data_IF_362967803350
#
_entry.id   IF_362967803350
#
_cell.length_a   1.000
_cell.length_b   1.000
_cell.length_c   1.000
_cell.angle_alpha   90.00
_cell.angle_beta   90.00
_cell.angle_gamma   90.00
#
_symmetry.space_group_name_H-M   'P 1'
#
loop_
_entity.id
_entity.type
_entity.pdbx_description
1 polymer ?
#
# COMPACT_ATOMS: atom_id res chain seq x y z
N UNK A 1 -30.24 49.38 13.30
CA UNK A 1 -29.05 48.53 13.56
C UNK A 1 -29.17 46.95 14.31
N UNK A 2 -29.35 45.67 14.34
CA UNK A 2 -29.21 44.54 14.67
C UNK A 2 -28.26 44.47 15.37
N UNK A 3 -28.89 44.64 16.69
CA UNK A 3 -27.72 43.61 17.93
C UNK A 3 -26.86 42.53 17.33
N UNK A 4 -25.58 43.41 17.54
CA UNK A 4 -24.47 41.42 17.18
C UNK A 4 -25.37 40.83 18.31
N UNK A 5 -25.55 39.65 18.27
CA UNK A 5 -25.37 38.59 19.11
C UNK A 5 -24.44 38.17 19.80
N UNK A 6 -24.44 38.40 20.96
CA UNK A 6 -23.24 37.68 22.02
C UNK A 6 -22.57 36.66 21.40
N UNK A 7 -21.45 36.05 20.97
CA UNK A 7 -20.73 35.18 20.79
C UNK A 7 -20.86 33.79 21.91
N UNK A 8 -21.25 32.93 21.61
CA UNK A 8 -20.98 31.94 22.70
C UNK A 8 -19.73 32.07 23.47
N UNK A 9 -19.56 31.88 24.69
CA UNK A 9 -18.40 31.60 25.24
C UNK A 9 -17.62 30.06 24.71
N UNK A 10 -16.55 29.81 24.56
CA UNK A 10 -16.06 28.34 24.28
C UNK A 10 -15.15 28.02 25.61
N UNK A 11 -15.42 26.82 25.73
CA UNK A 11 -14.22 26.14 27.02
C UNK A 11 -12.84 26.66 26.60
N UNK A 12 -11.96 26.70 27.44
CA UNK A 12 -10.43 26.85 26.78
C UNK A 12 -10.10 25.53 26.11
N UNK A 13 -10.08 24.58 26.55
CA UNK A 13 -9.89 23.51 25.73
C UNK A 13 -10.12 23.22 23.51
N UNK A 14 -11.13 23.91 23.69
CA UNK A 14 -12.18 24.13 22.63
C UNK A 14 -11.03 25.02 21.62
N UNK A 15 -10.88 26.28 22.24
CA UNK A 15 -9.98 27.27 21.81
C UNK A 15 -8.65 27.55 21.45
N UNK A 16 -8.23 25.93 21.74
CA UNK A 16 -7.28 25.09 21.84
C UNK A 16 -7.19 24.36 20.55
N UNK A 17 -7.97 23.66 20.86
CA UNK A 17 -8.73 22.72 19.65
C UNK A 17 -8.58 23.15 18.22
N UNK A 18 -9.39 24.64 18.08
CA UNK A 18 -9.74 25.55 17.18
C UNK A 18 -7.95 25.89 16.39
N UNK A 19 -7.30 26.17 16.97
CA UNK A 19 -5.72 26.47 17.11
C UNK A 19 -5.10 25.45 15.90
N UNK A 20 -5.00 24.56 16.96
CA UNK A 20 -3.89 23.07 16.51
C UNK A 20 -4.61 22.61 15.23
N UNK A 21 -6.31 22.10 15.08
CA UNK A 21 -6.47 21.95 14.43
C UNK A 21 -6.46 22.67 12.83
N UNK A 22 -6.39 23.66 12.97
CA UNK A 22 -5.67 24.50 11.04
C UNK A 22 -4.06 24.51 11.22
N UNK A 23 -3.40 24.29 11.84
CA UNK A 23 -2.07 24.81 12.10
C UNK A 23 -1.44 22.56 11.87
N UNK A 24 -2.32 21.58 11.53
CA UNK A 24 -1.84 20.48 11.37
C UNK A 24 -2.87 20.20 10.17
N UNK A 25 -2.27 20.17 9.06
CA UNK A 25 -2.07 20.31 8.00
C UNK A 25 -2.34 18.45 7.39
N UNK A 26 -2.72 17.76 7.94
CA UNK A 26 -2.67 15.84 7.71
C UNK A 26 -4.05 16.08 8.47
N UNK A 27 -4.95 15.27 7.22
CA UNK A 27 -5.87 14.52 6.99
C UNK A 27 -6.55 13.61 6.09
N UNK A 28 -7.73 12.76 6.04
CA UNK A 28 -7.80 12.00 5.53
C UNK A 28 -8.31 12.43 4.21
N UNK A 29 -7.24 12.73 3.41
CA UNK A 29 -7.55 13.07 1.72
C UNK A 29 -8.38 11.69 0.89
N UNK A 30 -8.94 11.73 0.23
CA UNK A 30 -9.63 10.77 -0.49
C UNK A 30 -9.60 11.58 -1.98
N UNK A 31 -9.39 10.91 -3.48
CA UNK A 31 -8.87 11.10 -4.67
C UNK A 31 -10.43 11.96 -5.10
N UNK A 32 -10.82 12.59 -5.48
CA UNK A 32 -12.08 13.30 -5.91
C UNK A 32 -12.32 11.94 -7.26
N UNK A 33 -12.60 11.43 -7.54
CA UNK A 33 -13.48 10.96 -8.61
C UNK A 33 -14.82 10.56 -9.21
N UNK A 34 -15.81 10.37 -10.62
CA UNK A 34 -16.50 9.67 -10.11
C UNK A 34 -17.18 8.50 -9.55
N UNK A 35 -18.42 8.21 -9.32
CA UNK A 35 -19.02 7.43 -8.52
C UNK A 35 -17.96 5.76 -8.61
N UNK A 36 -17.46 5.36 -7.43
CA UNK A 36 -16.93 4.75 -6.85
C UNK A 36 -17.76 3.35 -6.20
N UNK A 37 -18.21 2.94 -7.54
CA UNK A 37 -19.51 1.47 -7.45
C UNK A 37 -17.92 0.72 -7.61
N UNK A 38 -18.78 -0.73 -7.71
CA UNK A 38 -18.21 -2.10 -8.86
C UNK A 38 -18.18 -1.81 -9.75
N UNK A 39 -18.94 -1.47 -10.86
CA UNK A 39 -19.63 -1.48 -12.22
C UNK A 39 -18.66 -0.22 -12.60
N UNK A 40 -18.64 0.82 -12.07
CA UNK A 40 -17.78 1.57 -12.31
C UNK A 40 -16.65 1.59 -12.47
N UNK A 41 -15.84 1.05 -11.17
CA UNK A 41 -14.43 0.35 -11.47
C UNK A 41 -14.32 -0.23 -12.29
N UNK A 42 -14.78 -1.38 -12.52
CA UNK A 42 -14.52 -2.35 -13.74
C UNK A 42 -14.50 -2.10 -15.08
N UNK A 43 -15.73 -0.71 -15.32
CA UNK A 43 -15.86 -0.54 -16.27
C UNK A 43 -14.56 0.75 -17.13
N UNK A 44 -14.35 1.28 -15.96
CA UNK A 44 -12.80 2.04 -15.99
C UNK A 44 -11.46 1.36 -16.55
N UNK A 45 -11.63 0.28 -15.60
CA UNK A 45 -10.41 -0.36 -15.46
C UNK A 45 -9.80 -1.36 -16.67
N UNK A 46 -11.35 -1.72 -17.17
CA UNK A 46 -11.18 -2.83 -18.16
C UNK A 46 -10.88 -2.14 -19.63
N UNK A 47 -10.83 -1.54 -20.44
CA UNK A 47 -10.85 -0.21 -21.36
C UNK A 47 -9.06 0.42 -20.98
N UNK A 48 -8.74 0.25 -19.82
CA UNK A 48 -7.44 0.30 -19.39
C UNK A 48 -6.08 -0.65 -20.09
N UNK A 49 -6.77 -1.92 -19.91
CA UNK A 49 -6.02 -3.15 -20.33
C UNK A 49 -5.54 -2.91 -21.78
N UNK A 50 -6.21 -2.18 -22.71
CA UNK A 50 -5.57 -1.51 -23.78
C UNK A 50 -4.28 -1.11 -23.98
N UNK A 51 -4.16 -0.25 -23.00
CA UNK A 51 -2.67 0.56 -22.61
C UNK A 51 -1.49 -0.05 -21.96
N UNK A 52 -2.04 -1.09 -21.50
CA UNK A 52 -1.11 -1.81 -20.71
C UNK A 52 0.24 -1.81 -21.50
N UNK A 53 1.27 -1.50 -20.66
CA UNK A 53 3.01 -1.44 -21.09
C UNK A 53 3.22 -0.80 -22.81
N UNK A 54 2.05 -0.13 -23.48
CA UNK A 54 2.11 -0.18 -25.01
C UNK A 54 3.05 0.78 -25.27
N UNK A 55 3.00 2.56 -24.58
CA UNK A 55 3.35 3.60 -24.51
C UNK A 55 3.37 4.56 -23.46
N UNK A 56 4.27 5.54 -23.07
CA UNK A 56 3.80 6.15 -22.20
C UNK A 56 2.86 6.50 -21.49
N UNK A 57 2.40 6.42 -20.32
CA UNK A 57 1.27 7.02 -20.00
C UNK A 57 0.27 8.11 -20.54
N UNK A 58 1.15 9.57 -20.07
CA UNK A 58 0.90 10.79 -20.59
C UNK A 58 0.66 10.77 -22.10
N UNK A 59 1.03 10.35 -23.06
CA UNK A 59 0.66 10.39 -24.18
C UNK A 59 -0.72 9.21 -24.58
N UNK A 60 -0.94 8.30 -23.75
CA UNK A 60 -1.84 7.72 -23.35
C UNK A 60 -3.36 8.44 -22.81
N UNK A 61 -3.34 9.03 -21.83
CA UNK A 61 -4.33 9.77 -21.51
C UNK A 61 -5.24 9.93 -22.37
N UNK A 62 -4.81 10.57 -23.47
CA UNK A 62 -6.36 11.29 -24.26
C UNK A 62 -7.03 10.54 -25.12
N UNK A 63 -6.58 9.13 -25.27
CA UNK A 63 -6.66 8.15 -26.14
C UNK A 63 -7.68 7.16 -25.11
N UNK A 64 -7.33 7.07 -24.31
CA UNK A 64 -7.78 6.11 -23.08
C UNK A 64 -9.18 7.18 -22.42
N UNK A 65 -9.26 8.26 -22.42
CA UNK A 65 -11.30 8.62 -22.53
C UNK A 65 -11.57 8.98 -23.56
N UNK A 66 -10.89 9.39 -24.73
CA UNK A 66 -12.05 8.83 -26.24
C UNK A 66 -12.48 6.93 -26.03
N UNK A 67 -11.62 6.38 -25.28
CA UNK A 67 -11.97 4.84 -25.56
C UNK A 67 -13.08 5.07 -24.60
N UNK A 68 -13.11 5.35 -23.55
CA UNK A 68 -14.33 5.71 -22.31
C UNK A 68 -15.48 6.27 -23.01
N UNK A 69 -15.42 7.46 -23.84
CA UNK A 69 -16.58 7.95 -24.41
C UNK A 69 -17.25 6.89 -25.57
N UNK A 70 -16.16 6.44 -26.54
CA UNK A 70 -16.90 5.59 -27.12
C UNK A 70 -17.49 4.31 -26.63
N UNK A 71 -17.13 3.97 -25.77
CA UNK A 71 -17.88 2.84 -24.62
C UNK A 71 -19.02 3.24 -23.91
N UNK A 72 -19.39 4.91 -23.91
CA UNK A 72 -20.69 5.39 -23.24
C UNK A 72 -20.13 5.10 -21.63
N UNK A 73 -19.19 4.98 -20.98
CA UNK A 73 -18.35 5.00 -19.51
C UNK A 73 -18.54 6.64 -19.04
N UNK A 74 -18.00 7.25 -20.26
CA UNK A 74 -18.01 8.87 -19.66
C UNK A 74 -18.31 9.84 -21.07
N UNK A 75 -18.13 11.55 -20.67
CA UNK A 75 -18.68 12.49 -21.73
C UNK A 75 -17.47 13.45 -21.53
N UNK A 76 -16.20 13.02 -20.33
CA UNK A 76 -15.27 14.08 -20.55
C UNK A 76 -14.54 14.10 -21.63
N UNK A 77 -13.89 15.32 -21.81
CA UNK A 77 -13.18 15.77 -22.58
C UNK A 77 -11.81 16.07 -22.25
N UNK A 78 -10.46 15.74 -22.61
CA UNK A 78 -9.01 15.57 -22.49
C UNK A 78 -8.56 14.53 -21.54
N UNK A 79 -7.30 14.84 -21.03
CA UNK A 79 -6.76 14.04 -20.12
C UNK A 79 -7.30 14.13 -18.71
N UNK A 80 -7.34 15.14 -18.12
CA UNK A 80 -7.96 15.27 -16.81
C UNK A 80 -8.35 14.16 -16.15
N UNK A 81 -10.01 13.79 -16.55
CA UNK A 81 -10.32 12.66 -16.33
C UNK A 81 -9.42 10.93 -16.12
N UNK A 82 -8.61 11.01 -16.78
CA UNK A 82 -7.72 9.87 -16.65
C UNK A 82 -6.17 10.05 -15.53
N UNK A 83 -6.05 10.91 -15.46
CA UNK A 83 -5.30 11.74 -14.37
C UNK A 83 -6.12 11.13 -13.18
N UNK A 84 -7.17 11.51 -12.62
CA UNK A 84 -8.01 11.59 -11.67
C UNK A 84 -8.60 9.75 -11.34
N UNK A 85 -8.59 8.87 -12.59
CA UNK A 85 -9.53 7.52 -12.38
C UNK A 85 -8.17 6.75 -11.82
N UNK A 86 -6.23 7.21 -12.66
CA UNK A 86 -5.32 6.85 -12.05
C UNK A 86 -5.66 6.80 -10.13
N UNK A 87 -5.62 7.73 -9.74
CA UNK A 87 -6.21 7.78 -8.54
C UNK A 87 -6.87 6.75 -8.06
N UNK A 88 -7.74 6.46 -8.26
CA UNK A 88 -8.85 5.28 -7.81
C UNK A 88 -8.24 4.40 -7.85
N UNK A 89 -8.03 3.52 -9.07
CA UNK A 89 -7.65 2.55 -9.21
C UNK A 89 -6.05 2.40 -8.07
N UNK A 90 -5.03 3.29 -8.39
CA UNK A 90 -4.21 3.01 -7.23
C UNK A 90 -4.17 2.82 -6.35
N UNK A 91 -5.65 3.62 -5.29
CA UNK A 91 -5.66 3.92 -4.28
C UNK A 91 -6.53 2.09 -3.54
N UNK A 92 -7.20 1.45 -4.71
CA UNK A 92 -7.35 0.35 -4.88
C UNK A 92 -6.42 -0.59 -5.23
N UNK A 93 -5.39 -0.79 -5.67
CA UNK A 93 -4.06 -1.18 -5.69
C UNK A 93 -4.49 -2.55 -7.24
N UNK A 94 -5.29 -1.34 -8.15
CA UNK A 94 -5.89 -2.71 -8.93
C UNK A 94 -4.65 -2.37 -9.95
N UNK A 95 -4.64 -0.88 -10.72
CA UNK A 95 -3.34 -0.91 -11.25
C UNK A 95 -2.96 0.48 -10.72
N UNK A 96 -1.61 0.68 -11.78
CA UNK A 96 -0.68 1.82 -11.23
C UNK A 96 0.31 2.09 -12.60
N UNK A 97 0.77 3.08 -13.11
CA UNK A 97 1.50 3.78 -13.67
C UNK A 97 3.08 3.67 -13.08
N UNK A 98 3.89 2.93 -13.70
CA UNK A 98 5.26 2.56 -13.20
C UNK A 98 6.19 3.89 -13.67
N UNK A 99 7.51 4.06 -12.82
CA UNK A 99 8.55 5.11 -12.72
C UNK A 99 8.92 5.47 -14.17
N UNK A 100 8.35 4.31 -15.16
CA UNK A 100 8.95 3.59 -16.73
C UNK A 100 7.79 5.14 -17.25
N UNK A 101 6.39 5.92 -16.83
CA UNK A 101 5.30 6.30 -17.06
C UNK A 101 4.31 5.19 -17.73
N UNK A 102 4.55 4.24 -17.84
CA UNK A 102 3.93 2.62 -18.25
C UNK A 102 2.83 2.20 -17.48
N UNK A 103 1.85 2.09 -18.03
CA UNK A 103 0.44 1.50 -17.14
C UNK A 103 0.61 -0.05 -16.96
N UNK A 104 0.38 -0.39 -15.91
CA UNK A 104 0.68 -2.20 -15.40
C UNK A 104 -0.80 -2.24 -14.74
N UNK A 105 -1.36 -3.32 -15.12
CA UNK A 105 -1.97 -4.06 -14.17
C UNK A 105 -1.86 -5.07 -13.15
N UNK A 106 -2.23 -4.75 -12.14
CA UNK A 106 -2.12 -5.60 -11.09
C UNK A 106 -2.29 -7.01 -10.97
N UNK A 107 -2.11 -8.05 -10.46
CA UNK A 107 -2.96 -9.38 -9.94
C UNK A 107 -3.94 -9.26 -9.65
N UNK A 108 -4.07 -8.14 -8.23
CA UNK A 108 -5.90 -8.24 -8.01
C UNK A 108 -6.74 -7.58 -9.09
N UNK A 109 -5.74 -6.98 -9.70
CA UNK A 109 -6.67 -5.78 -10.88
C UNK A 109 -7.04 -7.15 -11.71
N UNK A 110 -6.24 -7.82 -12.50
CA UNK A 110 -6.32 -8.64 -13.25
C UNK A 110 -7.54 -9.52 -12.44
N UNK A 111 -7.74 -10.58 -11.28
CA UNK A 111 -8.56 -10.74 -10.54
C UNK A 111 -9.94 -10.02 -10.72
N UNK A 112 -10.04 -8.70 -10.48
CA UNK A 112 -10.91 -7.98 -10.43
C UNK A 112 -11.86 -8.34 -11.58
N UNK A 113 -11.03 -8.03 -12.96
CA UNK A 113 -11.70 -7.73 -14.24
C UNK A 113 -12.14 -9.38 -14.69
N UNK A 114 -11.54 -10.15 -14.39
CA UNK A 114 -12.00 -11.65 -14.09
C UNK A 114 -13.01 -12.39 -13.92
N UNK A 115 -13.39 -11.60 -12.26
CA UNK A 115 -14.76 -12.19 -11.47
C UNK A 115 -15.79 -11.49 -12.24
N UNK A 116 -16.58 -12.71 -12.14
CA UNK A 116 -18.54 -12.62 -12.43
C UNK A 116 -18.70 -11.25 -11.49
N UNK A 117 -18.98 -11.18 -10.11
CA UNK A 117 -18.53 -10.40 -9.17
C UNK A 117 -17.50 -9.77 -8.23
N UNK A 118 -17.25 -8.49 -8.44
CA UNK A 118 -15.59 -7.86 -7.74
C UNK A 118 -15.85 -7.17 -7.02
N UNK A 119 -17.52 -7.30 -5.72
CA UNK A 119 -17.62 -6.56 -5.07
C UNK A 119 -16.51 -7.34 -3.39
N UNK A 120 -16.58 -8.35 -3.25
CA UNK A 120 -15.69 -9.11 -2.43
C UNK A 120 -13.80 -8.51 -2.38
N UNK A 121 -14.18 -8.52 -3.75
CA UNK A 121 -12.30 -8.04 -4.33
C UNK A 121 -12.30 -6.23 -3.82
N UNK A 122 -13.32 -5.70 -4.22
CA UNK A 122 -12.79 -4.37 -3.73
C UNK A 122 -13.10 -4.23 -1.74
N UNK A 123 -14.10 -4.79 -1.55
CA UNK A 123 -14.20 -5.04 -0.14
C UNK A 123 -12.70 -5.35 0.75
N UNK A 124 -11.68 -6.41 0.30
CA UNK A 124 -10.86 -6.64 1.04
C UNK A 124 -9.73 -5.44 0.48
N UNK A 125 -9.39 -4.55 -0.46
CA UNK A 125 -8.38 -3.94 -1.28
C UNK A 125 -9.11 -2.61 -0.08
N UNK A 126 -10.67 -2.13 -0.06
CA UNK A 126 -10.99 -1.23 0.81
C UNK A 126 -10.41 -1.47 2.29
N UNK A 127 -10.60 -2.49 2.87
CA UNK A 127 -10.45 -2.95 4.68
C UNK A 127 -8.92 -2.89 4.52
N UNK A 128 -8.14 -3.17 3.39
CA UNK A 128 -6.34 -3.47 4.10
C UNK A 128 -5.96 -1.89 3.22
N UNK A 129 -6.90 -0.83 2.74
CA UNK A 129 -6.06 0.29 2.43
C UNK A 129 -5.27 1.01 3.14
N UNK A 130 -4.15 1.83 3.44
CA UNK A 130 -3.03 2.25 4.16
C UNK A 130 -3.34 3.93 3.58
N UNK A 131 -3.28 4.72 4.54
CA UNK A 131 -3.72 6.43 4.41
C UNK A 131 -2.61 6.85 3.70
N UNK A 132 -1.37 6.81 4.45
CA UNK A 132 -0.08 7.52 3.72
C UNK A 132 0.46 6.25 3.24
N UNK A 133 1.06 6.57 1.91
CA UNK A 133 1.85 4.89 1.27
C UNK A 133 2.81 6.40 0.60
N UNK A 134 3.48 5.30 -0.35
CA UNK A 134 4.42 6.53 -0.97
C UNK A 134 4.53 6.81 -2.45
N UNK A 135 2.92 6.33 -3.12
CA UNK A 135 2.30 7.17 -4.30
C UNK A 135 1.66 8.52 -3.77
N UNK A 136 1.47 9.09 -2.55
CA UNK A 136 1.25 10.28 -1.75
C UNK A 136 2.03 11.53 -1.80
N UNK A 137 2.12 11.97 -3.02
CA UNK A 137 3.02 12.89 -2.58
C UNK A 137 2.97 14.37 -1.70
N UNK A 138 1.82 14.64 -0.91
CA UNK A 138 1.96 15.08 0.07
C UNK A 138 2.69 15.06 1.40
N UNK A 139 4.08 15.74 1.69
CA UNK A 139 4.80 15.84 2.85
C UNK A 139 3.93 15.70 4.56
N UNK A 140 2.70 16.57 4.20
CA UNK A 140 1.81 16.98 5.59
C UNK A 140 1.17 15.74 5.95
N UNK A 141 0.95 15.06 4.83
CA UNK A 141 0.11 13.27 4.90
C UNK A 141 1.28 11.88 5.22
N UNK A 142 2.31 11.98 5.77
CA UNK A 142 3.02 11.28 6.03
C UNK A 142 3.15 10.59 7.31
N UNK A 143 2.58 11.88 8.09
CA UNK A 143 2.37 11.27 9.47
C UNK A 143 1.05 10.44 10.13
N UNK A 144 0.06 10.07 8.80
CA UNK A 144 -0.78 9.27 8.56
C UNK A 144 -0.48 7.86 8.66
N UNK A 145 -0.41 7.05 9.63
CA UNK A 145 0.22 5.51 9.24
C UNK A 145 -1.00 4.83 10.36
N UNK A 146 -2.02 5.03 9.72
CA UNK A 146 -3.28 3.73 9.46
C UNK A 146 -3.78 3.53 8.49
N UNK A 147 -4.96 2.30 8.93
CA UNK A 147 -5.91 1.89 8.04
C UNK A 147 -7.27 2.40 8.49
N UNK A 148 -7.84 3.40 7.53
CA UNK A 148 -9.14 4.39 8.02
C UNK A 148 -10.42 3.33 7.78
N UNK A 149 -10.62 1.81 7.51
CA UNK A 149 -11.65 1.25 7.88
C UNK A 149 -11.57 0.15 8.82
N UNK A 150 -10.31 -0.48 9.21
CA UNK A 150 -10.18 -0.75 10.89
C UNK A 150 -10.54 0.07 11.80
N UNK A 151 -9.87 1.26 11.65
CA UNK A 151 -9.90 3.13 12.67
C UNK A 151 -11.92 3.34 12.71
N UNK A 152 -12.08 2.94 11.36
CA UNK A 152 -14.02 3.44 11.71
C UNK A 152 -14.82 2.46 12.27
N UNK A 153 -14.23 1.11 11.83
CA UNK A 153 -15.00 0.11 12.82
C UNK A 153 -15.07 0.44 14.37
N UNK A 154 -13.47 0.43 14.71
CA UNK A 154 -13.05 0.18 16.38
C UNK A 154 -14.39 1.49 16.87
N UNK A 155 -14.23 2.39 16.12
CA UNK A 155 -14.66 3.81 16.88
C UNK A 155 -15.96 3.82 16.08
N UNK A 156 -16.60 3.67 15.43
CA UNK A 156 -18.26 3.20 15.22
C UNK A 156 -18.71 2.40 16.50
N UNK A 157 -17.79 0.89 16.42
CA UNK A 157 -18.36 -0.08 17.24
C UNK A 157 -18.24 0.60 19.12
N UNK A 158 -17.59 1.62 19.55
CA UNK A 158 -17.38 2.63 20.46
C UNK A 158 -18.58 4.10 20.60
N UNK A 159 -19.70 3.99 19.74
CA UNK A 159 -20.40 5.36 19.30
C UNK A 159 -21.76 4.64 19.07
N UNK A 160 -22.66 4.99 20.27
CA UNK A 160 -24.24 4.58 20.15
C UNK A 160 -24.93 5.41 18.17
N UNK A 161 -24.37 6.84 18.53
CA UNK A 161 -25.93 7.04 17.18
C UNK A 161 -24.85 7.49 15.82
N UNK A 162 -24.08 6.59 15.66
CA UNK A 162 -22.83 6.80 14.59
C UNK A 162 -21.61 7.98 14.53
N UNK A 163 -21.78 8.53 13.35
CA UNK A 163 -20.43 9.71 13.10
C UNK A 163 -21.02 10.60 12.10
N UNK A 164 -21.99 11.49 12.42
CA UNK A 164 -22.35 12.89 11.84
C UNK A 164 -20.76 13.19 10.94
N UNK A 165 -21.26 13.99 10.20
CA UNK A 165 -20.47 14.74 8.77
C UNK A 165 -19.42 15.43 9.60
N UNK A 166 -19.44 16.29 10.94
CA UNK A 166 -19.18 16.66 11.41
C UNK A 166 -18.44 16.44 12.12
N UNK A 167 -18.28 15.34 13.23
CA UNK A 167 -17.40 14.47 13.86
C UNK A 167 -16.54 14.03 12.87
N UNK A 168 -16.63 13.57 11.91
CA UNK A 168 -15.96 13.17 10.63
C UNK A 168 -14.88 13.74 10.35
N UNK A 169 -15.33 15.05 9.82
CA UNK A 169 -14.31 16.12 9.55
C UNK A 169 -12.94 16.71 10.75
N UNK A 170 -13.56 16.64 11.63
CA UNK A 170 -13.06 17.48 13.03
C UNK A 170 -12.15 16.02 13.63
N UNK A 171 -12.37 15.35 13.50
CA UNK A 171 -11.87 14.78 14.68
C UNK A 171 -11.34 12.76 13.68
N UNK A 172 -12.34 12.39 13.06
CA UNK A 172 -11.69 10.71 12.54
C UNK A 172 -11.05 11.11 11.52
N UNK A 173 -11.00 12.06 10.49
CA UNK A 173 -10.63 12.47 9.33
C UNK A 173 -9.34 12.88 9.69
N UNK A 174 -9.22 12.94 11.17
CA UNK A 174 -7.65 13.75 11.36
C UNK A 174 -6.93 12.62 12.41
N UNK A 175 -7.03 11.86 12.76
CA UNK A 175 -6.23 10.43 13.37
C UNK A 175 -4.96 10.61 11.98
N UNK A 176 -3.95 9.62 12.73
CA UNK A 176 -2.72 9.36 12.35
C UNK A 176 -2.53 8.41 12.72
N UNK A 177 -2.53 7.24 13.89
CA UNK A 177 -2.63 6.36 14.05
C UNK A 177 -3.33 5.05 14.91
N UNK A 178 -3.80 4.14 14.53
CA UNK A 178 -4.65 3.04 15.73
C UNK A 178 -4.57 3.07 16.88
N UNK A 179 -3.91 3.77 17.57
CA UNK A 179 -3.77 4.42 19.24
C UNK A 179 -4.68 5.62 19.10
N UNK A 180 -4.67 6.09 18.16
CA UNK A 180 -5.14 7.72 18.32
C UNK A 180 -7.09 7.52 18.85
N UNK A 181 -7.30 6.47 18.75
CA UNK A 181 -8.61 6.10 18.95
C UNK A 181 -9.35 6.30 20.31
N UNK A 182 -8.78 6.43 21.46
CA UNK A 182 -9.53 6.37 22.66
C UNK A 182 -9.78 8.13 23.03
N UNK A 183 -8.59 8.69 22.04
CA UNK A 183 -8.39 10.60 22.12
C UNK A 183 -9.72 11.07 21.06
N UNK A 184 -9.92 10.20 19.87
CA UNK A 184 -10.58 10.58 19.14
C UNK A 184 -12.01 9.94 19.93
N UNK A 185 -12.19 9.32 20.41
CA UNK A 185 -13.93 9.06 21.16
C UNK A 185 -14.11 10.02 22.00
N UNK A 186 -12.93 10.40 23.21
CA UNK A 186 -13.46 11.56 24.11
C UNK A 186 -13.66 12.84 23.13
N UNK A 187 -12.98 13.17 22.11
CA UNK A 187 -13.10 13.97 21.63
C UNK A 187 -14.69 14.19 21.06
N UNK A 188 -15.24 12.91 20.45
CA UNK A 188 -16.66 13.23 20.05
C UNK A 188 -17.70 13.12 21.07
N UNK A 189 -17.21 12.47 22.15
CA UNK A 189 -18.29 12.85 23.12
C UNK A 189 -18.39 14.46 23.82
N UNK A 190 -16.89 14.76 24.07
CA UNK A 190 -16.90 16.13 24.71
C UNK A 190 -17.56 17.01 23.68
N UNK A 191 -17.51 16.69 22.04
CA UNK A 191 -18.27 17.08 21.51
C UNK A 191 -19.82 17.47 21.53
N UNK A 192 -20.60 16.41 21.75
CA UNK A 192 -21.59 16.44 22.18
C UNK A 192 -22.10 16.61 23.30
N UNK A 193 -21.53 16.76 24.12
CA UNK A 193 -21.85 17.58 25.38
C UNK A 193 -21.95 18.97 25.26
N UNK A 194 -21.68 19.63 23.96
CA UNK A 194 -21.53 21.16 23.95
C UNK A 194 -22.89 21.33 23.88
N UNK A 195 -23.28 22.44 23.61
CA UNK A 195 -24.76 23.08 23.31
C UNK A 195 -24.07 23.39 21.81
N UNK A 196 -25.90 23.59 20.78
CA UNK A 196 -25.73 23.63 19.74
C UNK A 196 -25.33 25.28 19.30
N UNK A 197 -25.07 26.45 20.09
CA UNK A 197 -24.17 27.56 19.52
C UNK A 197 -22.69 27.34 19.69
N UNK A 198 -22.44 26.54 20.67
CA UNK A 198 -20.73 26.67 21.27
C UNK A 198 -20.80 25.50 19.76
N UNK A 199 -21.04 24.69 19.44
CA UNK A 199 -20.64 23.70 18.16
C UNK A 199 -21.11 24.56 17.25
N UNK A 200 -21.69 25.59 16.32
CA UNK A 200 -21.64 25.68 15.92
C UNK A 200 -20.83 27.40 15.28
N UNK A 201 -19.97 27.72 16.65
CA UNK A 201 -19.36 28.49 16.99
C UNK A 201 -17.76 28.35 16.55
N UNK A 202 -17.40 26.89 17.07
CA UNK A 202 -16.13 26.37 16.53
C UNK A 202 -16.26 25.90 15.08
N UNK A 203 -16.87 25.25 14.78
CA UNK A 203 -17.04 25.48 13.43
C UNK A 203 -17.01 26.96 12.47
N UNK A 204 -17.89 27.68 12.86
CA UNK A 204 -17.28 29.11 12.54
C UNK A 204 -15.75 29.77 12.30
N UNK A 205 -15.36 29.22 13.48
CA UNK A 205 -14.13 29.80 14.07
C UNK A 205 -13.07 29.23 12.83
N UNK A 206 -13.21 27.25 12.63
CA UNK A 206 -12.11 26.38 11.95
C UNK A 206 -12.70 27.32 10.44
N UNK A 207 -13.89 28.07 9.88
CA UNK A 207 -14.14 27.88 8.66
C UNK A 207 -13.42 29.43 8.36
N UNK A 208 -13.41 30.05 9.33
CA UNK A 208 -12.83 31.41 9.24
C UNK A 208 -11.48 31.58 9.19
N UNK A 209 -10.62 30.58 9.52
CA UNK A 209 -9.33 30.23 10.02
C UNK A 209 -8.94 29.95 8.40
N UNK A 210 -8.19 30.84 7.49
CA UNK A 210 -7.46 30.69 6.68
C UNK A 210 -6.08 29.75 6.45
N UNK A 211 -5.41 29.39 5.33
CA UNK A 211 -4.60 28.78 5.54
C UNK A 211 -3.13 29.87 4.54
N UNK A 212 -2.59 30.90 5.23
CA UNK A 212 -1.25 31.37 5.20
C UNK A 212 -1.11 30.79 3.49
N UNK A 213 -0.78 32.15 3.01
CA UNK A 213 -0.08 31.40 0.94
C UNK A 213 -1.10 30.77 0.51
N UNK A 214 -2.13 30.19 0.57
CA UNK A 214 -3.00 29.55 -0.28
C UNK A 214 -4.42 30.75 -0.94
N UNK A 215 -5.04 30.08 -2.04
CA UNK A 215 -6.40 30.22 -2.43
C UNK A 215 -7.31 29.43 -1.90
N UNK A 216 -7.14 28.47 -0.95
CA UNK A 216 -8.12 27.45 -0.55
C UNK A 216 -8.91 27.97 0.58
N UNK A 217 -9.75 27.89 0.54
CA UNK A 217 -10.71 28.05 2.07
C UNK A 217 -10.10 27.41 3.36
N UNK A 218 -11.05 27.53 4.33
CA UNK A 218 -10.51 26.96 5.64
C UNK A 218 -9.78 25.10 5.10
N UNK A 219 -9.38 24.81 6.01
CA UNK A 219 -8.84 23.40 5.97
C UNK A 219 -9.92 21.98 6.27
N UNK A 220 -11.27 23.09 7.24
CA UNK A 220 -12.08 22.48 7.42
C UNK A 220 -13.14 21.95 6.01
N UNK A 221 -13.07 23.44 5.79
CA UNK A 221 -13.71 23.24 4.05
C UNK A 221 -12.93 22.46 3.02
N UNK A 222 -11.77 21.97 2.96
CA UNK A 222 -11.02 21.19 2.32
C UNK A 222 -11.09 19.62 2.94
N UNK A 223 -11.79 19.30 3.80
CA UNK A 223 -12.04 18.07 4.20
C UNK A 223 -13.35 17.75 3.39
N UNK A 224 -14.09 18.84 3.95
CA UNK A 224 -15.28 18.78 3.67
C UNK A 224 -15.77 18.24 2.37
N UNK A 225 -14.99 19.09 1.25
CA UNK A 225 -15.31 18.99 -0.16
C UNK A 225 -15.27 17.59 -0.52
N UNK A 226 -13.71 16.96 0.13
CA UNK A 226 -12.97 15.04 0.39
C UNK A 226 -14.12 14.58 0.71
N UNK A 227 -15.52 14.66 1.16
CA UNK A 227 -16.57 13.68 2.65
C UNK A 227 -16.71 12.79 1.49
N UNK A 228 -17.49 13.29 0.37
CA UNK A 228 -18.45 12.12 -0.06
C UNK A 228 -17.75 10.91 -1.23
N UNK A 229 -16.34 11.65 -1.11
CA UNK A 229 -15.63 10.50 -1.57
C UNK A 229 -14.86 9.16 -1.03
N UNK A 230 -14.69 10.17 0.03
CA UNK A 230 -14.20 9.43 1.23
C UNK A 230 -15.38 8.58 2.17
N UNK A 231 -16.75 8.71 1.84
CA UNK A 231 -17.54 7.59 2.22
C UNK A 231 -17.54 6.73 1.33
N UNK A 232 -18.23 7.08 0.11
CA UNK A 232 -18.26 6.29 -0.74
C UNK A 232 -17.28 4.76 -0.95
N UNK A 233 -15.80 5.73 -0.91
CA UNK A 233 -14.38 4.81 -0.62
C UNK A 233 -14.82 3.46 0.86
N UNK A 234 -14.91 4.26 1.96
CA UNK A 234 -15.77 3.42 3.13
C UNK A 234 -16.44 2.19 2.69
N UNK A 235 -18.13 2.66 2.31
CA UNK A 235 -18.82 1.83 1.90
C UNK A 235 -18.29 0.45 0.76
N UNK A 236 -17.17 0.60 -0.46
CA UNK A 236 -16.89 -0.41 -0.58
C UNK A 236 -16.26 -1.47 0.33
N UNK A 237 -15.71 -1.05 1.87
CA UNK A 237 -15.68 -2.11 2.16
C UNK A 237 -16.74 -3.70 2.72
N UNK A 238 -18.22 -2.95 2.66
CA UNK A 238 -19.47 -3.71 2.97
C UNK A 238 -19.74 -3.62 4.31
N UNK A 239 -18.85 -2.70 4.93
CA UNK A 239 -18.80 -2.63 6.72
C UNK A 239 -19.77 -1.42 6.97
N UNK A 240 -20.42 -0.08 5.77
CA UNK A 240 -20.96 0.93 6.58
C UNK A 240 -21.87 0.90 6.04
N UNK A 241 -22.89 1.67 6.44
CA UNK A 241 -23.62 2.83 5.59
C UNK A 241 -23.50 3.84 5.66
N UNK A 242 -24.55 4.52 5.43
CA UNK A 242 -24.57 6.24 5.22
C UNK A 242 -26.08 6.47 5.36
N UNK A 243 -26.63 7.67 6.05
CA UNK A 243 -27.85 7.90 6.45
C UNK A 243 -28.25 9.00 5.93
N UNK A 244 -29.64 9.37 5.60
CA UNK A 244 -29.98 10.74 4.86
C UNK A 244 -29.47 11.93 5.16
N UNK A 245 -28.67 11.83 6.45
CA UNK A 245 -28.27 13.34 7.37
C UNK A 245 -26.40 13.10 6.76
N UNK A 246 -26.25 12.08 6.06
CA UNK A 246 -25.01 11.45 5.43
C UNK A 246 -24.17 11.26 6.37
N UNK A 247 -24.59 10.92 8.07
CA UNK A 247 -23.63 10.03 8.85
C UNK A 247 -23.42 8.81 8.81
N UNK A 248 -22.28 8.93 9.09
CA UNK A 248 -21.43 6.79 8.75
C UNK A 248 -21.89 6.19 9.68
N UNK A 249 -22.29 4.88 9.78
CA UNK A 249 -22.72 3.80 10.67
C UNK A 249 -22.13 2.45 10.17
N UNK A 250 -21.94 1.46 11.36
CA UNK A 250 -21.94 0.33 11.11
C UNK A 250 -22.81 -0.47 10.34
N UNK A 251 -22.82 -1.13 9.43
CA UNK A 251 -24.05 -2.09 8.67
C UNK A 251 -24.63 -2.98 9.75
N UNK A 252 -26.11 -2.93 9.94
CA UNK A 252 -26.74 -3.51 11.17
C UNK A 252 -26.29 -4.98 11.31
N UNK A 253 -25.74 -5.89 12.55
CA UNK A 253 -25.65 -7.15 12.31
C UNK A 253 -24.15 -7.64 11.53
N UNK A 254 -23.58 -6.92 10.87
CA UNK A 254 -22.30 -6.94 9.89
C UNK A 254 -21.07 -7.43 10.83
N UNK A 255 -20.72 -7.73 11.98
CA UNK A 255 -19.70 -7.70 12.90
C UNK A 255 -20.36 -9.20 13.17
N UNK A 256 -20.14 -10.01 12.04
CA UNK A 256 -20.60 -11.78 12.42
C UNK A 256 -19.60 -12.57 11.29
N UNK A 257 -19.20 -13.52 11.75
CA UNK A 257 -18.92 -14.95 10.83
C UNK A 257 -17.40 -14.03 10.38
N UNK A 258 -17.22 -14.31 9.33
CA UNK A 258 -15.51 -13.94 8.69
C UNK A 258 -15.80 -12.69 8.95
N UNK A 259 -16.17 -11.73 9.07
CA UNK A 259 -16.17 -9.85 9.36
C UNK A 259 -15.69 -9.93 10.76
N UNK A 260 -16.09 -10.57 12.05
CA UNK A 260 -16.09 -10.90 13.20
C UNK A 260 -14.16 -11.34 13.04
N UNK A 261 -13.89 -12.23 12.15
CA UNK A 261 -12.53 -13.10 12.74
C UNK A 261 -11.74 -11.61 11.96
N UNK A 262 -11.83 -11.45 10.88
CA UNK A 262 -11.20 -10.04 10.32
C UNK A 262 -10.97 -9.25 11.35
N UNK A 263 -11.82 -8.41 11.93
CA UNK A 263 -11.72 -7.76 13.06
C UNK A 263 -10.89 -7.75 14.35
N UNK A 264 -11.08 -9.44 15.04
CA UNK A 264 -10.54 -9.65 15.78
C UNK A 264 -9.03 -9.98 15.55
N UNK A 265 -8.43 -10.86 14.32
CA UNK A 265 -7.35 -10.73 13.74
C UNK A 265 -6.49 -9.36 13.50
N UNK A 266 -7.35 -8.60 12.96
CA UNK A 266 -6.35 -6.87 12.70
C UNK A 266 -6.60 -6.52 13.72
N UNK A 267 -7.15 -6.86 15.50
CA UNK A 267 -6.91 -6.45 16.97
C UNK A 267 -5.44 -6.82 17.21
N UNK A 268 -5.14 -8.22 16.64
CA UNK A 268 -4.21 -8.92 17.35
C UNK A 268 -2.75 -8.57 16.56
N UNK A 269 -2.87 -8.89 15.29
CA UNK A 269 -1.49 -8.53 14.29
C UNK A 269 -1.88 -7.82 13.31
N UNK A 270 -2.59 -6.54 13.29
CA UNK A 270 -2.69 -5.70 12.23
C UNK A 270 -1.56 -5.06 12.49
N UNK A 271 -1.09 -4.51 11.75
CA UNK A 271 -0.14 -3.69 11.47
C UNK A 271 -0.40 -3.05 10.07
N UNK A 272 0.32 -1.59 10.16
CA UNK A 272 0.82 -0.31 9.25
C UNK A 272 2.54 -0.86 8.89
N UNK A 273 2.66 -0.94 7.51
CA UNK A 273 3.59 -1.22 6.89
C UNK A 273 4.32 -0.17 5.99
N UNK A 274 5.93 -0.02 6.47
CA UNK A 274 6.30 0.74 5.58
C UNK A 274 7.06 0.98 4.28
N UNK A 275 6.85 1.32 3.28
CA UNK A 275 7.17 1.04 2.22
C UNK A 275 8.13 2.21 1.91
N UNK A 276 9.27 1.90 1.00
CA UNK A 276 10.17 3.09 0.49
C UNK A 276 9.57 3.10 -0.74
N UNK A 277 9.41 3.05 -1.87
CA UNK A 277 8.70 3.32 -3.15
C UNK A 277 7.39 3.14 -3.18
N UNK A 278 6.68 3.36 -4.64
CA UNK A 278 5.77 3.10 -4.94
C UNK A 278 5.48 1.82 -5.47
N UNK A 279 6.97 1.10 -6.04
CA UNK A 279 6.66 0.05 -6.59
C UNK A 279 6.14 -0.79 -5.50
N UNK A 280 7.02 -0.72 -4.55
CA UNK A 280 7.06 -1.58 -3.70
C UNK A 280 5.22 -1.62 -2.84
N UNK A 281 4.89 -0.51 -2.74
CA UNK A 281 3.48 -0.34 -1.89
C UNK A 281 2.52 -1.14 -3.12
N UNK A 282 2.63 -1.16 -4.65
CA UNK A 282 1.58 -1.78 -5.30
C UNK A 282 2.06 -3.08 -5.28
N UNK A 283 3.21 -3.70 -5.51
CA UNK A 283 3.48 -5.07 -5.52
C UNK A 283 2.53 -5.66 -4.43
N UNK A 284 2.62 -5.11 -2.90
CA UNK A 284 1.93 -5.47 -2.05
C UNK A 284 0.00 -5.10 -2.01
N UNK A 285 -0.11 -3.81 -2.14
CA UNK A 285 -1.29 -3.64 -2.38
C UNK A 285 -2.29 -4.60 -3.88
N UNK A 286 -1.46 -4.42 -4.87
CA UNK A 286 -1.75 -5.50 -6.33
C UNK A 286 -1.52 -7.19 -5.79
N UNK A 287 -1.42 -7.52 -4.65
CA UNK A 287 -1.52 -9.02 -4.21
C UNK A 287 -2.71 -9.58 -3.55
N UNK A 288 -3.05 -10.35 -4.03
CA UNK A 288 -4.50 -10.83 -3.62
C UNK A 288 -4.60 -11.64 -2.22
N UNK A 289 -3.07 -12.07 -2.26
CA UNK A 289 -3.07 -12.74 -0.89
C UNK A 289 -2.64 -11.91 -0.15
N UNK A 290 -1.89 -10.46 -0.10
CA UNK A 290 -1.62 -9.82 0.95
C UNK A 290 -2.63 -9.29 1.80
N UNK A 291 -2.08 -8.99 3.24
CA UNK A 291 -2.55 -8.35 4.24
C UNK A 291 -2.31 -7.47 4.92
N UNK A 292 -2.54 -6.52 5.81
CA UNK A 292 -1.60 -5.68 6.73
C UNK A 292 -1.87 -6.31 8.23
N UNK A 293 -0.85 -7.15 7.95
CA UNK A 293 -0.60 -8.03 9.29
C UNK A 293 0.97 -8.06 9.42
N UNK A 294 1.31 -8.14 10.42
CA UNK A 294 2.68 -8.19 11.47
C UNK A 294 3.51 -9.54 10.67
N UNK A 295 2.97 -10.48 9.87
CA UNK A 295 4.02 -11.42 9.39
C UNK A 295 4.00 -10.74 7.74
N UNK A 296 3.27 -10.05 7.38
CA UNK A 296 3.39 -9.59 6.06
C UNK A 296 4.51 -8.29 6.02
N UNK A 297 4.53 -7.77 6.73
CA UNK A 297 5.32 -6.66 7.49
C UNK A 297 6.76 -7.10 7.64
N UNK A 298 6.71 -7.99 8.59
CA UNK A 298 8.10 -9.02 8.06
C UNK A 298 8.56 -9.51 7.26
N UNK A 299 8.06 -10.31 6.44
CA UNK A 299 8.33 -10.65 5.26
C UNK A 299 8.71 -9.41 4.43
N UNK A 300 7.95 -8.26 3.79
CA UNK A 300 8.53 -6.98 3.43
C UNK A 300 9.64 -6.59 3.64
N UNK A 301 10.15 -6.25 5.54
CA UNK A 301 10.90 -5.91 5.72
C UNK A 301 12.34 -6.86 6.03
N UNK A 302 11.90 -8.17 5.90
CA UNK A 302 12.96 -9.17 5.64
C UNK A 302 13.79 -9.11 3.60
N UNK A 303 12.68 -9.21 3.25
CA UNK A 303 12.78 -9.49 1.34
C UNK A 303 13.86 -7.70 1.69
N UNK A 304 13.33 -6.79 1.53
CA UNK A 304 14.80 -5.57 1.60
C UNK A 304 15.52 -5.24 2.06
N UNK A 305 16.05 -6.30 3.11
CA UNK A 305 17.21 -6.18 3.66
C UNK A 305 16.98 -4.75 5.33
N UNK A 306 15.83 -4.54 5.41
CA UNK A 306 15.67 -3.39 6.57
C UNK A 306 16.02 -4.53 7.83
N UNK A 307 17.06 -5.14 8.59
CA UNK A 307 17.29 -5.43 9.66
C UNK A 307 16.57 -5.03 10.91
N UNK A 308 16.43 -3.26 11.04
CA UNK A 308 15.90 -3.09 12.41
C UNK A 308 14.30 -3.29 12.16
N UNK A 309 13.95 -2.89 10.79
CA UNK A 309 12.30 -2.52 10.89
C UNK A 309 11.95 -4.27 11.11
N UNK A 310 12.46 -5.71 10.34
CA UNK A 310 12.02 -6.43 10.59
C UNK A 310 12.04 -7.20 11.82
N UNK A 311 13.36 -6.77 12.78
CA UNK A 311 13.78 -7.33 13.88
C UNK A 311 12.71 -6.29 15.55
N UNK A 312 12.23 -5.04 14.72
CA UNK A 312 11.20 -4.81 15.45
C UNK A 312 9.90 -5.26 15.57
N UNK A 313 9.56 -5.86 14.44
CA UNK A 313 8.48 -6.59 13.80
C UNK A 313 8.55 -8.24 14.36
N UNK A 314 9.30 -8.49 14.48
CA UNK A 314 9.84 -10.10 14.98
C UNK A 314 9.85 -9.69 16.95
N UNK A 315 10.25 -8.69 17.14
CA UNK A 315 10.18 -8.46 18.57
C UNK A 315 8.47 -8.25 19.14
N UNK A 316 7.95 -7.44 18.19
CA UNK A 316 6.63 -7.31 18.58
C UNK A 316 5.76 -8.86 18.60
N UNK A 317 5.89 -9.78 17.76
CA UNK A 317 5.85 -11.12 17.74
C UNK A 317 6.32 -11.78 18.72
N UNK A 318 6.79 -11.47 19.70
CA UNK A 318 7.22 -12.32 20.70
C UNK A 318 8.68 -13.16 20.50
N UNK A 319 9.30 -12.42 19.63
CA UNK A 319 10.58 -13.25 19.88
C UNK A 319 11.63 -12.82 21.02
N UNK A 320 12.62 -13.69 21.59
CA UNK A 320 13.38 -13.50 22.32
C UNK A 320 14.76 -12.73 21.66
N UNK A 321 14.70 -12.17 23.25
CA UNK A 321 16.42 -11.57 22.85
C UNK A 321 17.61 -13.00 21.58
N UNK A 322 17.36 -13.72 21.76
CA UNK A 322 18.42 -14.83 21.53
C UNK A 322 17.96 -14.95 20.14
N UNK A 323 16.56 -14.88 20.00
CA UNK A 323 15.96 -15.14 18.48
C UNK A 323 16.15 -13.84 18.13
N UNK A 324 15.76 -12.65 18.52
CA UNK A 324 16.54 -11.65 17.60
C UNK A 324 17.79 -11.22 17.47
N UNK A 325 18.60 -11.89 18.24
CA UNK A 325 20.11 -11.50 17.77
C UNK A 325 20.46 -12.68 16.62
N UNK A 326 19.99 -14.05 16.73
CA UNK A 326 20.56 -15.31 15.55
C UNK A 326 19.59 -14.55 14.16
N UNK A 327 18.58 -13.72 14.35
CA UNK A 327 17.86 -13.30 13.00
C UNK A 327 18.27 -11.78 12.50
N UNK A 328 19.09 -11.05 13.11
CA UNK A 328 19.57 -9.82 12.82
C UNK A 328 21.19 -10.30 12.47
N UNK A 329 21.82 -11.38 12.78
CA UNK A 329 23.12 -12.22 12.22
C UNK A 329 22.82 -12.46 10.88
N UNK A 330 21.45 -13.29 10.63
CA UNK A 330 21.26 -13.89 9.07
C UNK A 330 20.75 -13.17 8.29
N UNK A 331 20.40 -12.09 8.70
CA UNK A 331 20.05 -11.22 7.86
C UNK A 331 20.95 -10.35 7.26
N UNK A 332 22.20 -9.21 8.33
CA UNK A 332 23.46 -8.68 7.94
C UNK A 332 24.76 -9.68 7.30
N UNK A 333 23.97 -11.48 7.20
CA UNK A 333 25.49 -12.08 6.53
C UNK A 333 24.41 -11.98 5.14
N UNK A 334 23.34 -12.33 4.90
CA UNK A 334 22.59 -12.10 3.74
C UNK A 334 22.86 -10.70 3.15
N UNK A 335 22.94 -9.38 3.22
CA UNK A 335 23.21 -8.38 3.24
C UNK A 335 24.71 -8.38 2.33
N UNK A 336 25.88 -8.49 3.41
CA UNK A 336 27.25 -9.17 3.23
C UNK A 336 27.73 -9.83 2.08
N UNK A 337 26.74 -10.62 1.83
CA UNK A 337 26.59 -11.79 0.83
C UNK A 337 26.44 -10.60 -0.58
N UNK A 338 25.16 -10.47 -0.65
CA UNK A 338 24.83 -9.34 -1.91
C UNK A 338 25.78 -8.55 -2.45
N UNK A 339 26.30 -8.01 -0.93
CA UNK A 339 27.14 -6.76 -1.39
C UNK A 339 28.75 -6.76 -1.90
N UNK A 340 28.80 -8.31 -1.50
CA UNK A 340 30.28 -8.63 -2.07
C UNK A 340 30.00 -9.36 -3.05
N UNK A 341 28.84 -9.95 -3.80
CA UNK A 341 28.52 -10.55 -5.52
C UNK A 341 28.21 -8.92 -6.28
N UNK A 342 27.55 -8.22 -5.80
CA UNK A 342 28.26 -6.59 -6.33
C UNK A 342 29.37 -6.23 -6.41
N UNK A 343 30.04 -5.85 -5.51
CA UNK A 343 31.37 -5.64 -5.63
C UNK A 343 31.98 -6.06 -6.49
N UNK A 344 32.03 -7.64 -6.53
CA UNK A 344 33.03 -8.11 -7.01
C UNK A 344 31.66 -9.29 -8.08
N UNK A 345 31.08 -8.82 -8.82
CA UNK A 345 30.41 -9.59 -9.86
C UNK A 345 31.01 -9.94 -10.65
N UNK A 346 32.30 -9.64 -11.35
CA UNK A 346 33.50 -10.67 -12.18
C UNK A 346 33.61 -11.93 -11.91
N UNK A 347 33.68 -11.50 -10.85
CA UNK A 347 34.45 -12.57 -9.82
C UNK A 347 33.63 -13.72 -9.47
N UNK A 348 32.12 -13.38 -9.07
CA UNK A 348 31.06 -14.03 -9.41
C UNK A 348 30.83 -14.91 -10.72
N UNK A 349 30.49 -14.17 -11.79
CA UNK A 349 30.24 -14.34 -13.24
C UNK A 349 31.41 -15.34 -13.50
N UNK A 350 32.69 -15.68 -12.95
CA UNK A 350 33.41 -16.58 -12.91
C UNK A 350 33.51 -17.72 -12.89
N UNK A 351 33.10 -17.74 -10.98
CA UNK A 351 32.90 -18.51 -10.16
C UNK A 351 31.60 -19.80 -10.50
N UNK A 352 30.24 -18.61 -11.28
CA UNK A 352 29.12 -19.64 -11.94
C UNK A 352 29.43 -20.51 -13.09
N UNK A 353 30.92 -20.17 -14.02
CA UNK A 353 31.34 -20.56 -15.05
C UNK A 353 30.38 -19.52 -16.12
N UNK A 354 29.94 -18.47 -15.90
CA UNK A 354 28.41 -17.97 -17.32
C UNK A 354 28.78 -16.58 -17.07
N UNK A 355 28.66 -16.15 -18.00
CA UNK A 355 29.23 -14.56 -18.84
C UNK A 355 28.24 -13.67 -18.24
N UNK A 356 28.43 -12.99 -17.17
CA UNK A 356 27.29 -12.82 -16.64
C UNK A 356 27.71 -11.45 -16.64
N UNK A 357 26.77 -10.24 -16.81
CA UNK A 357 26.54 -8.60 -17.11
C UNK A 357 25.73 -7.91 -16.00
N UNK A 358 26.30 -7.67 -14.82
CA UNK A 358 25.57 -7.23 -13.62
C UNK A 358 24.24 -5.83 -14.32
N UNK A 359 23.02 -6.52 -13.91
CA UNK A 359 21.62 -5.44 -14.34
C UNK A 359 21.35 -4.62 -12.81
N UNK A 360 21.40 -5.12 -11.36
CA UNK A 360 20.90 -4.68 -10.42
C UNK A 360 20.89 -5.46 -8.99
N UNK A 361 21.21 -4.94 -8.37
CA UNK A 361 20.80 -5.71 -7.11
C UNK A 361 19.34 -4.91 -5.90
N UNK A 362 18.79 -6.22 -5.59
CA UNK A 362 17.42 -5.54 -4.93
C UNK A 362 16.54 -4.95 -6.14
N UNK A 363 16.40 -5.53 -7.55
CA UNK A 363 16.24 -4.63 -8.64
C UNK A 363 14.75 -5.32 -8.25
N UNK A 364 13.76 -3.87 -7.75
CA UNK A 364 12.33 -3.61 -7.34
C UNK A 364 11.66 -4.16 -8.82
N UNK A 365 10.79 -5.16 -8.66
CA UNK A 365 9.71 -5.46 -9.17
C UNK A 365 8.32 -5.37 -8.45
N UNK A 366 7.02 -5.30 -9.64
CA UNK A 366 5.58 -5.53 -8.73
C UNK A 366 5.29 -6.99 -7.90
N UNK A 367 6.47 -7.76 -7.79
CA UNK A 367 6.03 -9.09 -7.42
C UNK A 367 7.61 -9.52 -6.81
N UNK A 368 7.64 -8.28 -5.99
CA UNK A 368 9.22 -8.14 -4.82
C UNK A 368 10.56 -8.26 -5.42
N UNK A 369 11.40 -7.36 -4.76
CA UNK A 369 12.60 -7.10 -5.27
C UNK A 369 13.24 -8.57 -5.40
N UNK A 370 14.31 -8.64 -6.68
CA UNK A 370 14.86 -9.32 -7.14
C UNK A 370 16.70 -9.62 -6.44
N UNK A 371 16.82 -10.38 -5.76
CA UNK A 371 17.88 -9.77 -4.80
C UNK A 371 19.11 -9.30 -5.69
N UNK A 372 19.25 -10.81 -7.06
CA UNK A 372 20.30 -9.68 -8.21
C UNK A 372 20.17 -10.14 -9.61
N UNK A 373 19.64 -9.30 -10.38
CA UNK A 373 19.58 -9.01 -12.07
C UNK A 373 20.19 -9.44 -12.70
N UNK A 374 20.96 -10.22 -13.58
CA UNK A 374 22.16 -10.54 -14.27
C UNK A 374 21.63 -10.77 -15.82
N UNK A 375 22.22 -10.04 -16.80
CA UNK A 375 22.31 -10.72 -18.64
C UNK A 375 23.30 -11.13 -18.76
N UNK A 376 22.73 -12.31 -19.58
CA UNK A 376 23.81 -13.54 -20.25
C UNK A 376 24.55 -12.75 -21.55
N UNK A 377 25.60 -12.68 -21.24
CA UNK A 377 26.54 -11.77 -22.86
C UNK A 377 26.03 -12.70 -23.74
N UNK A 378 26.01 -13.89 -23.82
CA UNK A 378 26.18 -15.42 -24.76
C UNK A 378 25.00 -15.20 -25.79
N UNK A 379 24.08 -15.10 -24.31
CA UNK A 379 21.93 -15.56 -24.97
C UNK A 379 21.70 -14.41 -25.35
N UNK A 380 21.95 -12.72 -24.57
CA UNK A 380 21.37 -12.00 -24.56
C UNK A 380 20.12 -12.27 -23.43
N UNK A 381 20.22 -13.18 -22.88
CA UNK A 381 18.76 -13.20 -22.06
C UNK A 381 19.27 -12.93 -20.56
N UNK A 382 17.74 -12.79 -19.91
CA UNK A 382 18.05 -12.39 -18.51
C UNK A 382 18.32 -13.74 -17.58
N UNK A 383 19.09 -14.17 -16.20
CA UNK A 383 19.25 -14.35 -15.59
C UNK A 383 18.86 -13.43 -14.11
N UNK A 384 17.84 -14.42 -13.26
CA UNK A 384 17.00 -14.07 -11.90
C UNK A 384 18.12 -14.93 -11.10
N UNK A 385 18.82 -14.36 -10.54
CA UNK A 385 19.34 -14.64 -8.92
C UNK A 385 18.92 -14.67 -7.35
N UNK A 386 18.29 -15.54 -7.21
CA UNK A 386 18.07 -15.20 -5.59
C UNK A 386 18.86 -16.10 -5.04
N UNK A 387 18.97 -15.68 -3.52
CA UNK A 387 19.95 -16.26 -2.43
C UNK A 387 19.19 -16.77 -1.44
N UNK A 388 19.45 -18.45 -0.98
CA UNK A 388 18.56 -19.17 -0.42
C UNK A 388 19.20 -19.28 1.04
N UNK A 389 18.81 -18.14 1.66
CA UNK A 389 18.85 -17.49 2.97
C UNK A 389 18.27 -18.54 4.35
N UNK A 390 18.75 -19.65 4.18
CA UNK A 390 17.78 -19.99 5.50
C UNK A 390 16.13 -20.54 5.14
N UNK A 391 15.80 -20.11 4.21
CA UNK A 391 14.39 -20.03 3.95
C UNK A 391 14.10 -21.57 3.03
N UNK A 392 12.80 -22.01 3.63
CA UNK A 392 12.28 -23.05 3.07
C UNK A 392 12.37 -23.17 1.19
N UNK A 393 12.71 -24.52 1.09
CA UNK A 393 12.69 -24.86 -0.34
C UNK A 393 11.64 -24.16 -1.40
N UNK A 394 10.48 -24.71 -0.91
CA UNK A 394 9.37 -23.80 -1.44
C UNK A 394 9.11 -22.43 -1.37
N UNK A 395 9.29 -22.24 -0.85
CA UNK A 395 9.23 -19.95 -0.50
C UNK A 395 10.23 -19.55 -1.54
N UNK A 396 11.60 -20.14 -1.72
CA UNK A 396 12.72 -19.80 -2.35
C UNK A 396 12.01 -20.18 -3.55
N UNK A 397 11.50 -21.11 -4.32
CA UNK A 397 11.63 -21.52 -5.78
C UNK A 397 10.64 -20.59 -5.93
N UNK A 398 9.56 -20.29 -5.28
CA UNK A 398 7.95 -20.18 -5.87
C UNK A 398 8.31 -18.22 -5.94
N UNK A 399 9.21 -17.50 -5.35
CA UNK A 399 9.79 -16.65 -5.30
C UNK A 399 10.57 -16.29 -6.85
N UNK A 400 11.63 -16.95 -7.06
CA UNK A 400 12.98 -16.95 -8.17
C UNK A 400 11.71 -17.58 -9.32
N UNK A 401 10.52 -18.00 -9.36
CA UNK A 401 9.39 -18.34 -10.39
C UNK A 401 8.31 -17.59 -10.70
N UNK A 402 8.17 -16.42 -9.59
CA UNK A 402 7.44 -15.09 -9.94
C UNK A 402 8.19 -14.18 -10.65
N UNK A 403 9.27 -13.63 -10.05
CA UNK A 403 10.54 -12.95 -10.78
C UNK A 403 10.90 -13.54 -12.00
N UNK A 404 11.07 -14.51 -12.40
CA UNK A 404 11.19 -14.78 -13.76
C UNK A 404 9.88 -14.98 -14.79
N UNK A 405 8.93 -14.96 -14.43
CA UNK A 405 7.36 -14.30 -14.94
C UNK A 405 7.85 -13.16 -14.81
N UNK A 406 7.44 -12.22 -14.24
CA UNK A 406 8.01 -10.51 -14.49
C UNK A 406 8.96 -10.00 -15.43
N UNK A 407 9.81 -10.67 -15.08
CA UNK A 407 11.34 -10.37 -16.10
C UNK A 407 11.20 -10.88 -17.44
N UNK A 408 10.33 -11.82 -17.65
CA UNK A 408 9.70 -12.44 -19.36
C UNK A 408 8.63 -11.58 -19.71
N UNK A 409 7.73 -11.34 -18.94
CA UNK A 409 6.69 -9.98 -19.19
C UNK A 409 7.36 -8.36 -19.57
N UNK A 410 7.98 -8.49 -19.21
CA UNK A 410 8.50 -6.86 -18.76
C UNK A 410 9.49 -6.26 -19.01
N UNK A 411 10.78 -7.38 -19.23
CA UNK A 411 12.05 -7.12 -19.55
C UNK A 411 12.66 -7.62 -20.90
N UNK A 412 12.36 -9.07 -20.68
CA UNK A 412 13.19 -9.80 -21.57
C UNK A 412 12.43 -9.53 -23.12
N UNK A 413 11.45 -9.36 -23.82
CA UNK A 413 10.81 -9.72 -24.84
C UNK A 413 11.11 -11.05 -25.65
N UNK A 414 11.44 -11.45 -26.60
CA UNK A 414 11.41 -12.65 -27.04
C UNK A 414 13.26 -13.27 -26.57
N UNK A 415 13.76 -12.63 -25.33
CA UNK A 415 15.27 -13.23 -24.73
C UNK A 415 14.53 -14.78 -23.72
N UNK A 416 16.01 -15.43 -23.75
CA UNK A 416 15.56 -16.33 -22.28
C UNK A 416 15.42 -15.66 -21.66
N UNK A 417 14.84 -16.42 -20.46
CA UNK A 417 15.09 -15.72 -18.85
C UNK A 417 15.42 -17.24 -18.35
N UNK A 418 16.58 -17.55 -17.26
CA UNK A 418 16.87 -18.51 -16.67
C UNK A 418 17.30 -17.71 -14.72
N UNK A 419 16.95 -18.75 -14.45
CA UNK A 419 16.95 -18.90 -12.71
C UNK A 419 18.22 -19.29 -11.97
N UNK A 420 18.94 -18.67 -11.27
CA UNK A 420 19.75 -19.56 -10.18
C UNK A 420 19.14 -18.97 -8.72
N UNK A 421 19.58 -19.61 -8.18
CA UNK A 421 19.41 -20.03 -6.53
C UNK A 421 21.03 -20.55 -5.85
N UNK A 422 21.48 -19.08 -5.18
CA UNK A 422 22.91 -19.40 -4.63
C UNK A 422 22.32 -19.84 -3.14
N UNK A 423 22.97 -20.76 -2.61
CA UNK A 423 22.65 -20.78 -0.91
C UNK A 423 23.95 -21.61 -0.69
N UNK A 424 23.95 -21.59 1.05
CA UNK A 424 24.78 -22.82 2.07
C UNK A 424 25.01 -24.32 1.70
N UNK A 425 23.57 -24.10 1.48
CA UNK A 425 23.21 -25.65 1.46
C UNK A 425 22.23 -25.87 0.52
N UNK A 426 22.00 -26.88 -0.27
CA UNK A 426 20.77 -26.70 -1.81
C UNK A 426 20.61 -28.06 -0.91
N UNK A 427 19.05 -28.27 -0.25
CA UNK A 427 18.58 -29.76 0.06
C UNK A 427 17.76 -30.35 -1.15
N UNK A 428 17.15 -31.72 -1.42
CA UNK A 428 17.14 -32.31 -1.69
C UNK A 428 15.48 -32.19 -2.59
N UNK A 429 14.58 -30.79 -1.91
CA UNK A 429 13.33 -30.46 -2.23
C UNK A 429 13.65 -29.03 -3.22
N UNK A 430 14.68 -28.86 -3.18
CA UNK A 430 14.92 -27.84 -3.43
C UNK A 430 15.58 -28.18 -5.51
N UNK A 431 16.11 -29.52 -5.25
CA UNK A 431 16.85 -30.23 -6.59
C UNK A 431 15.54 -31.07 -7.32
N UNK A 432 14.41 -31.46 -6.76
CA UNK A 432 12.97 -31.90 -6.87
C UNK A 432 12.16 -31.22 -7.30
N UNK A 433 11.77 -29.85 -6.86
CA UNK A 433 11.65 -28.10 -7.61
C UNK A 433 12.08 -28.04 -8.90
N UNK A 434 13.19 -27.93 -8.86
CA UNK A 434 14.10 -27.53 -10.05
C UNK A 434 14.00 -28.58 -11.48
N UNK A 435 13.73 -29.95 -10.82
CA UNK A 435 13.66 -30.78 -11.92
C UNK A 435 12.59 -31.62 -12.69
N UNK A 436 11.63 -30.35 -11.59
CA UNK A 436 10.01 -30.68 -12.10
C UNK A 436 9.66 -29.61 -13.80
N UNK A 437 10.68 -28.24 -13.48
CA UNK A 437 10.53 -27.39 -14.14
C UNK A 437 11.44 -27.30 -15.63
N UNK A 438 10.92 -27.12 -16.97
CA UNK A 438 11.77 -26.95 -18.44
C UNK A 438 12.61 -25.78 -18.23
N UNK A 439 12.37 -25.11 -17.31
CA UNK A 439 13.21 -23.85 -17.41
C UNK A 439 14.37 -23.81 -16.95
N UNK A 440 15.56 -23.43 -17.46
CA UNK A 440 17.13 -23.23 -16.82
C UNK A 440 17.12 -22.51 -15.73
N UNK A 441 17.10 -23.41 -14.67
CA UNK A 441 17.93 -22.99 -13.28
C UNK A 441 18.68 -23.78 -12.41
N UNK A 442 19.86 -22.63 -12.14
CA UNK A 442 21.37 -23.23 -11.76
C UNK A 442 21.30 -23.76 -10.19
N UNK A 443 21.31 -24.39 -9.34
CA UNK A 443 21.35 -24.39 -7.81
C UNK A 443 23.15 -24.37 -7.52
N UNK A 444 23.26 -23.38 -6.81
CA UNK A 444 25.20 -22.40 -6.57
C UNK A 444 25.20 -23.09 -5.15
N UNK A 445 25.64 -23.27 -4.69
CA UNK A 445 26.54 -23.75 -3.58
C UNK A 445 27.85 -22.76 -2.86
N UNK A 446 27.94 -22.01 -2.35
CA UNK A 446 29.04 -21.37 -1.46
C UNK A 446 29.36 -21.90 -0.09
N UNK A 447 30.65 -21.25 -0.08
CA UNK A 447 31.03 -21.52 1.58
C UNK A 447 31.77 -20.51 1.72
N UNK A 448 31.63 -19.67 2.83
CA UNK A 448 32.79 -19.08 3.63
C UNK A 448 33.66 -19.33 4.34
N UNK A 449 34.78 -19.53 3.68
CA UNK A 449 35.59 -19.98 4.47
C UNK A 449 36.63 -18.85 4.89
N UNK A 450 36.49 -18.18 5.75
CA UNK A 450 37.71 -16.72 6.17
C UNK A 450 38.72 -17.87 6.95
N UNK A 451 40.02 -17.51 6.17
CA UNK A 451 41.29 -18.22 6.92
C UNK A 451 41.91 -17.15 7.24
N UNK A 452 42.54 -17.29 8.71
CA UNK A 452 43.39 -16.06 9.28
C UNK A 452 44.53 -16.78 9.12
N UNK A 453 45.91 -16.00 8.79
CA UNK A 453 46.72 -16.37 8.77
C UNK A 453 47.98 -15.48 9.66
N UNK A 454 48.22 -15.60 10.59
CA UNK A 454 49.39 -14.44 11.27
C UNK A 454 50.91 -15.05 10.27
N UNK A 455 51.37 -13.54 9.87
CA UNK A 455 52.74 -14.41 9.65
C UNK A 455 53.89 -13.96 10.59
#
# INVERSE_FOLDING_TARGET
>A
MPKKLARPELPSGWKRFVRNYADDHAYWYQPKGLAVTVEAVHDRLAPLVDFEGTRPWRECQGDYVKRLNKLGISQAEGPALARMLKQVVGTLGLAWVDPGDLVEITPVGRQFLDATNGSAILALQSRRYQFWNPSIGSAAHRVIQLHPVPFLVRLLQSLDDGLSTTEYALFAAKAKQIGDLDKVIEQIEAFRELDDSQRKEIVRLLDAYQIGGTKRGSLLNTVRLGRSYAMRMWQLSELFDVNDDHSLFLKKGVIRGEVRKWIEDYASNGTYIAFDNEKAFFAWMGNPDAKADRQTALDVYTERGDVEAAAAVKKSMGASATDLRKFRQMMLSEKTLEDSIEANFTGFANFVQRPLEFVGRQYETTVGPIDILARDKKSKGYVVIELKKGRAADKVFGQLSRYMGWVKKNLAGNAPVAGMIVGTTIDDKLRAARDAHDTKIDLVTYSSRMSFKVE
#
